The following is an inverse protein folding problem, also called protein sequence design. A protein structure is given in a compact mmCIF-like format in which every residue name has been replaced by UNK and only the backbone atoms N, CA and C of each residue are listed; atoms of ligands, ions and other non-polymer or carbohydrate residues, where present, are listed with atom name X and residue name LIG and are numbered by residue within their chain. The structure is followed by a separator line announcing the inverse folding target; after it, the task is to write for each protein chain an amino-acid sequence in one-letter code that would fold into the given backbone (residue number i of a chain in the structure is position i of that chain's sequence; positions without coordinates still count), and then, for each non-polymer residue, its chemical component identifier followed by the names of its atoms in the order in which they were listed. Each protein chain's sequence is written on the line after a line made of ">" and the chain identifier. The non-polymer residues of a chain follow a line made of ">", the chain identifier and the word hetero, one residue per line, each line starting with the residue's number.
data_IF_329277752186
#
_entry.id   IF_329277752186
#
_cell.length_a   1.000
_cell.length_b   1.000
_cell.length_c   1.000
_cell.angle_alpha   90.00
_cell.angle_beta   90.00
_cell.angle_gamma   90.00
#
_symmetry.space_group_name_H-M   'P 1'
#
loop_
_entity.id
_entity.type
_entity.pdbx_description
1 polymer ?
#
# COMPACT_ATOMS: atom_id res chain seq x y z
N UNK A 1 22.13 10.48 2.34
CA UNK A 1 21.60 9.17 1.68
C UNK A 1 20.18 9.17 1.55
N UNK A 2 20.00 8.77 2.90
CA UNK A 2 18.38 8.18 3.09
C UNK A 2 17.45 9.30 3.15
N UNK A 3 17.65 10.60 3.76
CA UNK A 3 17.09 12.08 2.83
C UNK A 3 16.45 12.08 1.24
N UNK A 4 17.56 12.22 0.66
CA UNK A 4 17.61 11.90 -0.79
C UNK A 4 16.60 10.75 -1.33
N UNK A 5 17.22 9.99 -1.08
CA UNK A 5 16.36 8.76 -1.38
C UNK A 5 14.26 9.26 -1.13
N UNK A 6 14.27 9.60 -0.18
CA UNK A 6 12.73 9.77 0.43
C UNK A 6 12.33 10.81 -0.23
N UNK A 7 12.85 11.97 -0.20
CA UNK A 7 12.98 12.71 -0.87
C UNK A 7 12.19 12.75 -2.82
N UNK A 8 13.34 11.64 -3.28
CA UNK A 8 12.93 11.62 -5.17
C UNK A 8 11.60 10.64 -4.57
N UNK A 9 11.57 9.37 -3.87
CA UNK A 9 10.55 8.21 -3.93
C UNK A 9 9.11 9.30 -3.76
N UNK A 10 9.28 10.28 -2.42
CA UNK A 10 7.94 10.90 -2.22
C UNK A 10 7.50 11.63 -3.51
N UNK A 11 8.73 12.27 -4.07
CA UNK A 11 8.53 13.02 -5.58
C UNK A 11 7.70 12.10 -6.72
N UNK A 12 8.61 11.21 -6.86
CA UNK A 12 7.72 9.88 -7.74
C UNK A 12 6.18 9.61 -7.44
N UNK A 13 6.43 8.96 -6.40
CA UNK A 13 4.73 8.63 -5.74
C UNK A 13 3.89 10.42 -6.12
N UNK A 14 3.93 11.13 -5.41
CA UNK A 14 2.93 12.41 -5.53
C UNK A 14 2.84 12.51 -7.12
N UNK A 15 3.68 12.26 -8.01
CA UNK A 15 3.83 12.99 -9.68
C UNK A 15 2.96 11.83 -10.17
N UNK A 16 2.94 10.60 -9.73
CA UNK A 16 1.75 9.36 -10.08
C UNK A 16 0.50 9.16 -9.41
N UNK A 17 0.79 9.87 -8.22
CA UNK A 17 -1.20 10.22 -7.86
C UNK A 17 -1.63 11.13 -8.61
N UNK A 18 -0.80 12.48 -8.69
CA UNK A 18 -2.00 13.50 -9.16
C UNK A 18 -2.01 13.41 -10.25
N UNK A 19 -2.23 12.45 -11.18
CA UNK A 19 -2.36 12.68 -12.89
C UNK A 19 -3.05 11.10 -12.57
N UNK A 20 -2.98 10.38 -11.97
CA UNK A 20 -3.86 8.90 -11.98
C UNK A 20 -5.12 8.93 -11.77
N UNK A 21 -6.13 8.00 -12.48
CA UNK A 21 -7.48 8.39 -12.63
C UNK A 21 -7.97 7.23 -11.99
N UNK A 22 -7.92 6.59 -10.44
CA UNK A 22 -8.03 6.13 -9.59
C UNK A 22 -9.54 5.04 -9.35
N UNK A 23 -9.71 4.18 -9.46
CA UNK A 23 -11.04 3.52 -8.99
C UNK A 23 -11.55 3.58 -7.34
N UNK A 24 -10.62 3.84 -6.63
CA UNK A 24 -10.43 4.52 -5.25
C UNK A 24 -9.71 5.59 -4.54
N UNK A 25 -10.05 6.74 -4.06
CA UNK A 25 -9.85 7.33 -3.22
C UNK A 25 -8.24 7.47 -2.73
N UNK A 26 -6.81 7.56 -2.74
CA UNK A 26 -5.81 7.14 -2.51
C UNK A 26 -5.98 7.05 -1.44
N UNK A 27 -6.46 7.45 -0.13
CA UNK A 27 -6.26 6.56 1.17
C UNK A 27 -6.98 5.23 1.61
N UNK A 28 -8.06 5.16 0.58
CA UNK A 28 -8.68 3.78 0.86
C UNK A 28 -7.45 2.68 0.02
N UNK A 29 -7.12 3.34 -1.32
CA UNK A 29 -5.91 2.22 -1.78
C UNK A 29 -4.65 1.95 -1.10
N UNK A 30 -4.02 3.01 -0.14
CA UNK A 30 -3.18 2.68 0.57
C UNK A 30 -3.69 1.82 2.07
N UNK A 31 -4.94 1.98 2.62
CA UNK A 31 -5.24 1.35 4.21
C UNK A 31 -5.55 -0.39 3.45
N UNK A 32 -6.04 -0.25 1.83
CA UNK A 32 -6.21 -1.85 1.43
C UNK A 32 -5.12 -2.73 0.81
N UNK A 33 -3.97 -1.73 0.55
CA UNK A 33 -2.49 -2.50 0.14
C UNK A 33 -2.06 -2.49 1.93
N UNK A 34 -2.08 -1.85 3.08
CA UNK A 34 -1.90 -1.81 4.56
C UNK A 34 -2.26 -3.64 4.99
N UNK A 35 -3.54 -3.49 4.31
CA UNK A 35 -4.73 -4.84 5.04
C UNK A 35 -3.87 -5.93 4.37
N UNK A 36 -3.55 -5.74 2.88
CA UNK A 36 -3.14 -6.54 1.79
C UNK A 36 -1.53 -7.49 2.47
N UNK A 37 -0.75 -6.38 3.23
CA UNK A 37 0.65 -6.81 3.54
C UNK A 37 0.86 -7.57 4.60
N UNK A 38 -0.40 -6.61 5.91
CA UNK A 38 -0.80 -7.30 6.98
C UNK A 38 -1.01 -8.63 7.10
N UNK A 39 -2.19 -9.03 5.96
CA UNK A 39 -3.09 -10.44 6.24
C UNK A 39 -4.00 -9.80 7.04
N UNK A 40 -4.48 -10.87 7.85
CA UNK A 40 -5.55 -10.58 8.85
C UNK A 40 -5.12 -9.55 9.65
N UNK A 41 -5.79 -8.73 10.15
CA UNK A 41 -5.28 -7.74 11.16
C UNK A 41 -6.97 -6.84 11.85
N UNK A 42 -6.54 -6.63 12.75
CA UNK A 42 -7.41 -5.69 13.64
C UNK A 42 -7.49 -4.93 13.55
N UNK A 43 -8.56 -4.30 14.12
CA UNK A 43 -8.77 -2.46 13.37
C UNK A 43 -7.77 -1.94 14.49
N UNK A 44 -7.49 -2.41 15.53
CA UNK A 44 -6.29 -1.48 16.42
C UNK A 44 -5.13 -1.51 15.78
N UNK A 45 -4.84 -2.77 15.44
CA UNK A 45 -3.69 -3.03 14.90
C UNK A 45 -3.42 -2.41 13.12
N UNK A 46 -4.59 -1.92 12.41
CA UNK A 46 -4.99 -1.11 11.27
C UNK A 46 -4.67 0.63 12.30
N UNK A 47 -4.97 0.95 12.48
CA UNK A 47 -4.80 2.35 13.28
C UNK A 47 -3.48 2.49 14.07
N UNK A 48 -3.15 1.73 14.62
CA UNK A 48 -1.56 1.81 14.64
C UNK A 48 -0.72 2.30 13.43
N UNK A 49 -0.44 1.13 12.73
CA UNK A 49 0.27 1.26 11.81
C UNK A 49 -0.16 2.25 10.76
N UNK A 50 -1.54 2.98 10.81
CA UNK A 50 -1.87 3.97 9.73
C UNK A 50 -2.06 5.52 11.08
N UNK A 51 -1.40 5.37 12.19
CA UNK A 51 -1.16 6.34 12.85
C UNK A 51 -2.39 7.08 13.05
N UNK A 52 -3.21 6.52 13.07
CA UNK A 52 -5.13 7.12 13.30
C UNK A 52 -5.94 6.72 14.59
N UNK A 53 -7.19 7.56 14.76
CA UNK A 53 -7.90 6.77 15.78
C UNK A 53 -8.49 5.37 15.55
N UNK A 54 -8.63 4.51 16.32
CA UNK A 54 -9.67 3.34 15.70
C UNK A 54 -11.14 3.78 15.41
N UNK A 55 -11.80 4.56 16.32
CA UNK A 55 -12.90 5.43 15.13
C UNK A 55 -12.68 5.99 13.69
N UNK A 56 -11.54 6.01 13.49
CA UNK A 56 -11.14 6.91 12.26
C UNK A 56 -11.00 5.39 10.93
N UNK A 57 -10.18 4.42 11.61
CA UNK A 57 -10.10 3.19 11.10
C UNK A 57 -11.17 2.72 10.65
N UNK A 58 -12.26 2.42 11.75
CA UNK A 58 -13.49 1.50 11.24
C UNK A 58 -14.14 2.28 10.64
N UNK A 59 -14.17 3.87 10.35
CA UNK A 59 -15.14 4.14 9.38
C UNK A 59 -14.42 3.90 8.11
N UNK A 60 -12.98 3.64 8.40
CA UNK A 60 -12.07 3.96 6.56
C UNK A 60 -12.50 2.28 5.74
N UNK A 61 -12.42 1.33 6.91
CA UNK A 61 -12.64 -0.05 7.20
C UNK A 61 -14.01 -0.38 6.48
N UNK A 62 -15.08 0.52 7.11
CA UNK A 62 -16.32 -0.12 6.66
C UNK A 62 -16.59 0.21 5.26
N UNK A 63 -15.87 1.70 4.79
CA UNK A 63 -16.35 2.01 3.63
C UNK A 63 -15.84 0.95 2.53
N UNK A 64 -14.52 0.55 2.79
CA UNK A 64 -13.54 -0.74 1.99
C UNK A 64 -14.66 -2.17 1.91
N UNK A 65 -15.27 -2.10 3.29
CA UNK A 65 -16.56 -3.14 3.44
C UNK A 65 -17.36 -3.42 2.38
N UNK A 66 -18.32 -2.49 2.61
CA UNK A 66 -19.03 -1.92 1.85
C UNK A 66 -18.91 -2.02 0.51
N UNK A 67 -18.01 -1.27 -0.36
CA UNK A 67 -17.20 -2.02 -1.43
C UNK A 67 -17.13 -3.17 -1.93
N UNK A 68 -16.90 -4.45 -0.62
CA UNK A 68 -16.93 -5.40 -1.24
C UNK A 68 -15.18 -5.41 -1.34
N UNK A 69 -14.11 -5.07 -1.01
CA UNK A 69 -13.14 -4.66 -0.98
C UNK A 69 -12.31 -6.14 0.32
N UNK A 70 -12.95 -5.62 1.52
CA UNK A 70 -12.45 -6.16 2.55
C UNK A 70 -13.70 -7.82 2.99
N UNK A 71 -13.07 -8.29 4.16
CA UNK A 71 -13.95 -9.47 4.73
C UNK A 71 -13.78 -8.77 6.01
N UNK A 72 -14.94 -9.33 7.33
CA UNK A 72 -14.92 -8.91 8.13
C UNK A 72 -15.27 -10.25 9.06
N UNK A 73 -14.09 -10.88 9.65
CA UNK A 73 -14.57 -12.50 9.99
C UNK A 73 -14.01 -12.29 12.31
N UNK A 74 -15.01 -12.74 12.93
CA UNK A 74 -14.45 -12.82 13.83
C UNK A 74 -13.25 -13.90 14.09
N UNK A 75 -12.57 -13.63 15.44
CA UNK A 75 -11.28 -13.23 15.70
C UNK A 75 -11.37 -14.99 16.56
N UNK A 76 -11.25 -16.47 15.96
CA UNK A 76 -11.34 -17.56 16.79
C UNK A 76 -10.80 -17.68 18.09
N UNK A 77 -9.48 -16.54 18.45
CA UNK A 77 -8.62 -16.00 20.10
C UNK A 77 -9.33 -15.52 20.40
N UNK A 78 -10.44 -14.48 20.24
CA UNK A 78 -10.93 -13.62 20.86
C UNK A 78 -12.41 -13.38 20.50
N UNK A 79 -13.23 -14.17 21.04
CA UNK A 79 -14.84 -13.45 20.46
C UNK A 79 -15.32 -11.92 20.89
N UNK A 80 -14.58 -11.40 20.98
CA UNK A 80 -14.84 -9.78 20.94
C UNK A 80 -13.55 -9.18 19.69
N UNK A 81 -13.16 -9.36 19.09
CA UNK A 81 -12.53 -9.24 17.93
C UNK A 81 -12.93 -9.92 16.92
N UNK A 82 -12.48 -8.22 15.91
CA UNK A 82 -12.79 -8.93 14.48
C UNK A 82 -11.38 -8.71 13.45
N UNK A 83 -11.37 -9.71 12.76
CA UNK A 83 -9.70 -9.77 11.58
C UNK A 83 -10.55 -9.23 9.92
N UNK A 84 -10.07 -8.05 9.58
CA UNK A 84 -9.98 -7.86 8.78
C UNK A 84 -8.98 -8.21 7.87
N UNK A 85 -9.66 -8.94 6.35
CA UNK A 85 -9.19 -9.36 5.94
C UNK A 85 -9.20 -8.74 4.29
N UNK A 86 -8.69 -8.82 3.55
CA UNK A 86 -8.63 -8.15 1.58
C UNK A 86 -9.18 -9.61 0.51
N UNK A 87 -9.85 -9.28 0.26
CA UNK A 87 -10.83 -10.16 -0.75
C UNK A 87 -10.22 -10.48 -2.11
N UNK A 88 -10.80 -10.76 -2.82
CA UNK A 88 -10.25 -11.09 -4.42
C UNK A 88 -10.49 -9.62 -4.78
N UNK A 89 -11.88 -9.47 -5.09
CA UNK A 89 -11.99 -7.73 -5.45
C UNK A 89 -11.35 -6.93 -4.90
N UNK A 90 -10.75 -7.29 -3.71
CA UNK A 90 -10.18 -6.01 -3.14
C UNK A 90 -8.45 -6.18 -3.67
N UNK A 91 -7.88 -7.03 -4.14
CA UNK A 91 -6.94 -7.48 -4.82
C UNK A 91 -6.60 -7.03 -5.96
N UNK A 92 -7.56 -7.49 -6.37
CA UNK A 92 -7.83 -7.19 -8.24
C UNK A 92 -7.78 -5.40 -8.59
N UNK A 93 -8.87 -4.69 -7.49
CA UNK A 93 -9.04 -3.13 -7.51
C UNK A 93 -7.27 -2.46 -7.10
N UNK A 94 -6.83 -3.69 -6.35
CA UNK A 94 -5.17 -2.78 -5.78
C UNK A 94 -4.30 -3.08 -6.61
N UNK A 95 -4.20 -4.46 -7.62
CA UNK A 95 -3.58 -4.79 -8.42
C UNK A 95 -3.61 -4.03 -9.24
N UNK A 96 -4.75 -2.86 -10.06
CA UNK A 96 -5.66 -2.24 -11.02
C UNK A 96 -5.22 -0.79 -10.35
N UNK A 97 -5.07 0.19 -9.76
CA UNK A 97 -4.02 0.94 -9.02
C UNK A 97 -2.90 1.05 -9.07
N UNK A 98 -2.33 0.49 -8.72
CA UNK A 98 -0.73 -0.20 -9.21
C UNK A 98 -0.80 -0.18 -10.94
N UNK A 99 -1.45 -0.64 -11.74
CA UNK A 99 -1.49 -0.38 -13.21
C UNK A 99 -1.23 0.89 -13.11
N UNK A 100 -2.36 1.39 -12.84
CA UNK A 100 -3.12 2.93 -13.56
C UNK A 100 -1.91 3.77 -13.31
N UNK A 101 -1.23 3.55 -11.86
CA UNK A 101 -0.19 4.59 -11.26
C UNK A 101 1.13 4.12 -12.34
N UNK A 102 1.81 2.79 -12.41
CA UNK A 102 2.29 2.41 -13.56
C UNK A 102 2.38 3.45 -14.32
N UNK A 103 1.25 3.05 -15.49
CA UNK A 103 0.66 3.86 -16.53
C UNK A 103 1.06 5.45 -16.93
N UNK A 104 1.19 6.40 -15.34
CA UNK A 104 1.21 7.35 -15.81
C UNK A 104 3.56 7.50 -15.63
N UNK A 105 3.72 6.70 -14.84
CA UNK A 105 5.27 7.02 -15.13
C UNK A 105 5.70 6.31 -16.18
N UNK A 106 4.97 5.61 -17.43
CA UNK A 106 5.29 4.35 -18.14
C UNK A 106 6.46 5.78 -19.29
N UNK A 107 5.65 6.67 -19.81
CA UNK A 107 6.17 7.59 -20.53
C UNK A 107 7.84 8.29 -20.51
N UNK A 108 7.95 8.14 -18.73
CA UNK A 108 9.40 9.37 -18.10
C UNK A 108 10.28 8.09 -18.33
N UNK A 109 9.77 6.95 -18.13
CA UNK A 109 10.66 5.78 -18.24
C UNK A 109 10.93 5.29 -19.85
N UNK A 110 10.74 5.55 -20.77
CA UNK A 110 10.67 5.50 -21.90
C UNK A 110 11.83 6.76 -22.70
N UNK A 111 12.11 7.55 -21.93
CA UNK A 111 13.17 8.61 -22.42
C UNK A 111 14.55 8.11 -21.87
N UNK A 112 14.43 6.89 -20.93
CA UNK A 112 15.87 6.60 -20.38
C UNK A 112 16.41 5.58 -21.53
N UNK A 113 17.75 5.80 -21.53
CA UNK A 113 18.31 4.63 -21.72
C UNK A 113 18.36 3.07 -21.46
N UNK A 114 18.83 2.20 -22.15
CA UNK A 114 18.92 0.87 -21.42
C UNK A 114 19.80 0.75 -20.17
N UNK A 115 20.64 0.93 -20.17
CA UNK A 115 21.70 1.47 -18.97
C UNK A 115 21.07 2.22 -17.89
N UNK A 116 19.90 2.94 -17.99
CA UNK A 116 19.36 4.25 -16.82
C UNK A 116 18.39 3.03 -16.34
N UNK A 117 17.56 2.54 -17.66
CA UNK A 117 16.21 1.59 -17.07
C UNK A 117 17.04 0.30 -16.23
N UNK A 118 17.75 -0.16 -16.81
CA UNK A 118 18.50 -1.46 -15.61
C UNK A 118 18.79 -0.98 -14.68
N UNK A 119 19.73 -0.03 -14.32
CA UNK A 119 19.99 0.69 -12.84
C UNK A 119 18.55 0.88 -11.87
N UNK A 120 17.47 1.19 -12.43
CA UNK A 120 16.77 1.52 -11.56
C UNK A 120 15.83 0.05 -11.72
N UNK A 121 15.59 -0.85 -12.47
CA UNK A 121 15.24 -2.05 -12.11
C UNK A 121 16.29 -2.90 -10.72
N UNK A 122 17.82 -2.26 -10.92
CA UNK A 122 18.49 -3.24 -9.83
C UNK A 122 17.98 -2.36 -8.55
N UNK A 123 17.86 -1.14 -8.54
CA UNK A 123 18.03 0.15 -7.69
C UNK A 123 16.08 -0.73 -7.33
N UNK A 124 14.91 -1.16 -7.46
CA UNK A 124 14.34 -1.35 -6.72
C UNK A 124 14.18 -3.15 -6.24
N UNK A 125 14.95 -3.70 -6.79
CA UNK A 125 15.55 -5.23 -6.24
C UNK A 125 15.76 -4.99 -5.06
N UNK A 126 17.47 -3.43 -4.82
CA UNK A 126 17.63 -3.82 -3.68
C UNK A 126 16.90 -2.67 -2.59
N UNK A 127 15.97 -1.78 -2.93
CA UNK A 127 15.02 -1.58 -1.97
C UNK A 127 14.07 -2.57 -1.77
N UNK A 128 13.59 -3.41 -2.27
CA UNK A 128 12.89 -4.43 -1.69
C UNK A 128 13.57 -5.33 -0.59
N UNK A 129 15.01 -5.71 -0.78
CA UNK A 129 15.41 -5.84 -0.01
C UNK A 129 15.81 -5.38 1.06
N UNK A 130 16.08 -3.88 1.44
CA UNK A 130 15.66 -3.09 2.35
C UNK A 130 14.98 -2.98 3.24
N UNK A 131 13.72 -2.87 2.57
CA UNK A 131 12.21 -3.67 3.08
C UNK A 131 11.92 -4.55 3.77
N UNK A 132 12.55 -5.78 2.97
CA UNK A 132 12.52 -7.12 4.04
C UNK A 132 13.31 -6.96 5.23
N UNK A 133 14.20 -6.61 4.81
CA UNK A 133 15.38 -6.32 6.24
C UNK A 133 14.35 -5.48 7.38
N UNK A 134 13.32 -4.24 6.93
CA UNK A 134 12.58 -3.40 7.92
C UNK A 134 11.82 -4.29 8.64
N UNK A 135 11.21 -5.16 7.87
CA UNK A 135 10.17 -6.08 8.41
C UNK A 135 11.00 -6.85 9.41
N UNK A 136 11.54 -7.74 9.53
CA UNK A 136 12.35 -8.65 10.50
C UNK A 136 13.04 -8.01 11.59
N UNK A 137 13.60 -6.59 11.40
CA UNK A 137 14.20 -5.77 13.10
C UNK A 137 12.75 -4.97 12.90
N UNK A 138 11.83 -5.27 14.00
CA UNK A 138 10.70 -4.25 13.91
C UNK A 138 11.24 -3.01 14.98
N UNK A 139 12.40 -3.17 15.53
CA UNK A 139 12.74 -2.03 16.67
C UNK A 139 14.66 -2.18 16.66
N UNK A 140 15.13 -0.97 16.15
CA UNK A 140 16.12 -0.20 16.92
C UNK A 140 15.32 1.11 17.38
#
# INVERSE_FOLDING_TARGET
>A
MGADLLSVVARLNRLANQRVRMPLPFAQARLLSTIEDQGAARISDLAAIDHCSQPTMTTQVRRLEDAGMVSRVGDPGDARAVLISITDKGRATLARVRADRGAVIDPYLNHLDDAQRQTLTDAVVVLRELLAVARQSPDE
#
